data_IF_779974546345
#
_entry.id   IF_779974546345
#
_cell.length_a   1.000
_cell.length_b   1.000
_cell.length_c   1.000
_cell.angle_alpha   90.00
_cell.angle_beta   90.00
_cell.angle_gamma   90.00
#
_symmetry.space_group_name_H-M   'P 1'
#
loop_
_entity.id
_entity.type
_entity.pdbx_description
1 polymer ?
#
# COMPACT_ATOMS: atom_id res chain seq x y z
N UNK A 1 -3.86 -14.67 -2.61
CA UNK A 1 -3.32 -16.01 -2.83
C UNK A 1 -2.09 -15.97 -3.94
N UNK A 2 -2.80 -14.95 -5.13
CA UNK A 2 -1.86 -14.88 -6.54
C UNK A 2 -0.95 -13.46 -6.14
N UNK A 3 -0.78 -13.33 -5.38
CA UNK A 3 0.52 -11.82 -4.63
C UNK A 3 1.53 -12.94 -4.13
N UNK A 4 1.27 -13.48 -3.46
CA UNK A 4 1.71 -15.13 -2.58
C UNK A 4 2.61 -16.03 -3.59
N UNK A 5 2.04 -16.49 -4.61
CA UNK A 5 2.44 -17.15 -5.98
C UNK A 5 3.49 -16.11 -6.40
N UNK A 6 3.26 -15.27 -7.16
CA UNK A 6 4.22 -14.03 -7.25
C UNK A 6 5.26 -13.91 -6.32
N UNK A 7 5.45 -13.99 -5.42
CA UNK A 7 6.67 -13.53 -4.87
C UNK A 7 7.17 -14.25 -4.19
N UNK A 8 6.59 -16.02 -4.58
CA UNK A 8 7.12 -17.14 -4.71
C UNK A 8 8.52 -17.76 -6.07
N UNK A 9 7.49 -16.57 -6.69
CA UNK A 9 7.92 -17.02 -8.01
C UNK A 9 9.54 -16.06 -8.45
N UNK A 10 8.75 -14.76 -7.63
CA UNK A 10 10.47 -13.88 -7.56
C UNK A 10 11.45 -14.38 -6.53
N UNK A 11 11.46 -15.17 -5.68
CA UNK A 11 12.25 -15.72 -4.95
C UNK A 11 13.30 -16.91 -5.05
N UNK A 12 12.45 -17.39 -6.15
CA UNK A 12 13.16 -18.54 -7.09
C UNK A 12 13.84 -18.18 -8.27
N UNK A 13 13.93 -16.85 -8.81
CA UNK A 13 14.08 -15.95 -9.82
C UNK A 13 15.85 -15.43 -9.90
N UNK A 14 16.20 -15.87 -11.07
CA UNK A 14 17.23 -14.88 -11.39
C UNK A 14 17.82 -13.73 -10.85
N UNK A 15 16.33 -12.93 -10.73
CA UNK A 15 16.21 -11.67 -10.06
C UNK A 15 16.30 -11.11 -8.76
N UNK A 16 15.87 -12.11 -7.87
CA UNK A 16 16.35 -12.23 -6.63
C UNK A 16 17.43 -12.30 -6.29
N UNK A 17 18.60 -11.29 -6.65
CA UNK A 17 19.83 -10.82 -6.00
C UNK A 17 20.11 -10.02 -4.89
N UNK A 18 21.36 -10.31 -4.58
CA UNK A 18 21.83 -9.14 -3.37
C UNK A 18 21.93 -7.87 -3.85
N UNK A 19 21.16 -6.92 -3.17
CA UNK A 19 20.54 -5.61 -3.98
C UNK A 19 19.77 -5.27 -4.20
N UNK A 20 18.71 -6.09 -4.78
CA UNK A 20 17.95 -5.87 -5.68
C UNK A 20 16.73 -5.41 -4.76
N UNK A 21 15.63 -4.75 -5.39
CA UNK A 21 14.96 -3.74 -4.39
C UNK A 21 13.08 -4.75 -5.25
N UNK A 22 12.49 -5.80 -3.74
CA UNK A 22 11.26 -5.88 -3.90
C UNK A 22 10.27 -4.70 -3.89
N UNK A 23 9.50 -4.37 -4.59
CA UNK A 23 7.97 -3.14 -4.44
C UNK A 23 6.75 -4.26 -4.84
N UNK A 24 5.90 -4.15 -3.50
CA UNK A 24 4.77 -4.51 -3.03
C UNK A 24 3.94 -3.68 -3.11
N UNK A 25 3.08 -3.28 -4.37
CA UNK A 25 1.52 -2.87 -4.01
C UNK A 25 0.98 -3.13 -3.27
N UNK A 26 1.28 -2.45 -1.99
CA UNK A 26 0.22 -2.66 -0.78
C UNK A 26 1.15 -3.05 0.69
N UNK A 27 0.62 -3.48 1.15
CA UNK A 27 1.48 -3.40 3.05
C UNK A 27 2.00 -4.72 2.84
N UNK A 28 3.52 -4.94 3.53
CA UNK A 28 3.90 -6.15 3.84
C UNK A 28 3.81 -7.21 4.65
N UNK A 29 2.85 -6.98 5.17
CA UNK A 29 1.36 -8.19 5.86
C UNK A 29 0.06 -7.62 5.74
N UNK A 30 -0.88 -8.04 5.32
CA UNK A 30 -2.44 -7.77 5.13
C UNK A 30 -2.68 -7.42 6.89
N UNK A 31 -3.62 -6.21 6.68
CA UNK A 31 -3.94 -6.04 8.18
C UNK A 31 -5.65 -6.53 8.57
N UNK A 32 -5.14 -6.46 9.93
CA UNK A 32 -6.48 -7.57 10.00
C UNK A 32 -7.51 -6.56 10.35
N UNK A 33 -8.69 -6.72 8.75
CA UNK A 33 -9.66 -5.65 8.72
C UNK A 33 -10.68 -6.50 8.80
N UNK A 34 -11.41 -6.32 9.60
CA UNK A 34 -13.14 -6.75 8.92
C UNK A 34 -13.78 -5.47 9.46
N UNK A 35 -14.59 -5.32 7.68
CA UNK A 35 -15.37 -4.36 7.56
C UNK A 35 -16.75 -4.40 8.63
N UNK A 36 -16.67 -3.73 9.36
CA UNK A 36 -18.06 -3.35 10.53
C UNK A 36 -19.25 -3.93 9.96
N UNK A 37 -19.62 -3.88 8.68
CA UNK A 37 -20.92 -4.55 7.64
C UNK A 37 -20.91 -6.27 7.56
N UNK A 38 -19.74 -6.63 7.67
CA UNK A 38 -19.57 -7.89 7.27
C UNK A 38 -19.56 -8.36 9.45
N UNK A 39 -19.42 -8.37 9.87
CA UNK A 39 -19.57 -8.56 11.55
C UNK A 39 -20.87 -8.44 11.70
N UNK A 40 -21.74 -7.70 11.26
CA UNK A 40 -22.71 -7.54 10.88
C UNK A 40 -23.91 -8.86 10.50
N UNK A 41 -23.40 -9.63 9.34
CA UNK A 41 -24.21 -10.49 8.40
C UNK A 41 -23.11 -11.95 8.43
N UNK A 42 -22.22 -11.86 8.76
CA UNK A 42 -21.42 -13.22 8.89
C UNK A 42 -21.48 -14.18 10.40
N UNK A 43 -21.21 -15.05 10.13
CA UNK A 43 -21.40 -16.39 11.12
C UNK A 43 -19.94 -16.23 11.60
N UNK A 44 -20.33 -16.57 13.11
CA UNK A 44 -19.21 -16.79 14.41
C UNK A 44 -17.47 -18.06 13.36
N UNK A 45 -18.13 -18.76 13.00
CA UNK A 45 -17.24 -19.60 11.88
C UNK A 45 -17.48 -19.44 10.70
N UNK A 46 -17.88 -18.54 9.94
CA UNK A 46 -17.37 -17.91 8.71
C UNK A 46 -15.70 -16.74 9.08
N UNK A 47 -16.44 -15.94 10.10
CA UNK A 47 -15.33 -14.89 10.31
C UNK A 47 -14.29 -15.58 11.28
N UNK A 48 -14.31 -16.60 11.96
CA UNK A 48 -13.18 -17.52 12.41
C UNK A 48 -12.28 -17.72 11.41
N UNK A 49 -12.75 -18.97 10.21
CA UNK A 49 -12.41 -19.22 8.83
C UNK A 49 -11.67 -18.10 7.93
N UNK A 50 -12.35 -16.88 7.64
CA UNK A 50 -11.63 -15.82 7.51
C UNK A 50 -10.02 -15.36 8.08
N UNK A 51 -10.22 -14.90 9.65
CA UNK A 51 -9.46 -15.06 10.26
C UNK A 51 -8.33 -16.14 10.38
N UNK A 52 -8.74 -17.33 10.33
CA UNK A 52 -7.39 -18.45 10.29
C UNK A 52 -6.71 -18.38 8.96
N UNK A 53 -7.21 -18.34 7.58
CA UNK A 53 -7.12 -18.32 6.51
C UNK A 53 -6.11 -16.86 6.24
N UNK A 54 -6.41 -15.40 6.61
CA UNK A 54 -5.75 -14.19 6.35
C UNK A 54 -4.44 -14.61 7.59
N UNK A 55 -4.14 -15.37 8.76
CA UNK A 55 -3.47 -15.85 9.43
C UNK A 55 -2.29 -16.58 8.64
N UNK A 56 -2.45 -17.46 8.39
CA UNK A 56 -1.89 -19.02 7.63
C UNK A 56 -1.29 -17.31 5.99
N UNK A 57 -1.75 -16.94 4.99
CA UNK A 57 -1.38 -15.66 4.18
C UNK A 57 -0.49 -15.17 4.70
N UNK A 58 -0.18 -14.45 5.99
CA UNK A 58 0.73 -13.42 6.30
C UNK A 58 1.47 -13.97 7.03
N UNK A 59 1.14 -15.51 7.33
CA UNK A 59 2.86 -16.23 7.90
C UNK A 59 3.43 -16.46 6.89
N UNK A 60 2.85 -17.06 5.74
CA UNK A 60 3.11 -17.86 4.01
C UNK A 60 4.03 -16.35 3.79
N UNK A 61 3.74 -15.15 3.22
CA UNK A 61 3.87 -14.03 3.18
C UNK A 61 5.29 -13.80 4.04
N UNK A 62 5.36 -14.00 5.21
CA UNK A 62 6.51 -13.75 6.39
C UNK A 62 7.87 -14.47 6.01
N UNK A 63 7.57 -15.58 5.58
CA UNK A 63 8.40 -16.76 5.84
C UNK A 63 9.65 -16.31 4.10
N UNK A 64 8.53 -16.10 3.09
CA UNK A 64 8.98 -15.35 1.79
C UNK A 64 9.65 -13.99 2.03
N UNK A 65 9.29 -13.04 2.63
CA UNK A 65 9.96 -12.07 2.85
C UNK A 65 11.11 -12.40 3.52
N UNK A 66 10.99 -12.85 5.08
CA UNK A 66 12.31 -13.29 5.55
C UNK A 66 13.42 -14.18 4.69
N UNK A 67 12.89 -15.12 3.93
CA UNK A 67 14.11 -15.67 2.65
C UNK A 67 14.83 -14.59 1.96
N UNK A 68 13.99 -13.92 1.30
CA UNK A 68 14.59 -12.90 0.36
C UNK A 68 15.55 -11.54 1.37
N UNK A 69 15.11 -11.36 2.34
CA UNK A 69 15.98 -10.07 3.06
C UNK A 69 17.20 -11.38 3.25
N UNK A 70 17.28 -12.35 3.62
CA UNK A 70 18.56 -13.76 4.14
C UNK A 70 19.19 -13.83 2.83
N UNK A 71 19.02 -13.45 1.55
CA UNK A 71 19.18 -13.39 0.44
C UNK A 71 19.82 -11.78 0.04
N UNK A 72 19.61 -11.05 0.87
CA UNK A 72 20.20 -9.35 0.55
C UNK A 72 18.97 -8.41 -0.19
N UNK A 73 17.67 -9.20 -0.49
CA UNK A 73 17.15 -8.57 -1.50
C UNK A 73 16.19 -7.45 -0.41
N UNK A 74 15.85 -6.04 -0.66
CA UNK A 74 15.23 -5.80 0.18
C UNK A 74 13.90 -5.65 -0.29
N UNK A 75 12.81 -5.66 0.47
CA UNK A 75 11.44 -5.80 0.70
C UNK A 75 10.66 -4.35 1.12
N UNK A 76 9.79 -4.11 0.54
CA UNK A 76 9.49 -2.62 0.30
C UNK A 76 8.02 -2.36 0.03
N UNK A 77 7.20 -2.55 1.08
CA UNK A 77 5.65 -2.22 0.80
C UNK A 77 4.97 -0.62 0.67
N UNK A 78 4.48 -0.30 -0.46
CA UNK A 78 3.78 0.96 -1.09
C UNK A 78 2.34 0.98 -1.03
N UNK A 79 1.57 1.28 0.06
CA UNK A 79 0.10 1.88 0.59
C UNK A 79 -0.15 3.40 -0.21
N UNK A 80 -0.95 2.99 -1.35
CA UNK A 80 -1.53 3.96 -1.77
C UNK A 80 -2.65 4.54 -1.48
N UNK A 81 -3.48 3.62 -0.72
CA UNK A 81 -4.79 3.98 -0.32
C UNK A 81 -4.74 4.07 1.25
N UNK A 82 -4.95 5.28 2.06
CA UNK A 82 -4.74 5.34 3.21
C UNK A 82 -6.06 5.14 4.17
N UNK A 83 -7.15 5.67 3.28
CA UNK A 83 -8.59 6.06 3.77
C UNK A 83 -9.17 4.62 4.58
N UNK A 84 -8.12 3.39 4.88
CA UNK A 84 -8.79 1.90 5.25
C UNK A 84 -6.96 1.78 6.41
N UNK A 85 -6.97 2.99 6.81
CA UNK A 85 -5.87 2.79 7.60
C UNK A 85 -5.71 3.62 8.97
N UNK A 86 -5.42 3.01 9.74
CA UNK A 86 -5.76 3.85 11.62
C UNK A 86 -4.74 4.29 11.99
N UNK A 87 -3.31 3.92 11.96
CA UNK A 87 -2.26 3.89 12.50
C UNK A 87 -1.55 5.02 13.17
N UNK A 88 -2.03 6.47 12.19
CA UNK A 88 -1.51 7.69 12.59
C UNK A 88 -2.61 8.04 13.90
N UNK A 89 -3.63 7.99 14.01
CA UNK A 89 -4.71 7.92 14.75
C UNK A 89 -4.33 7.47 16.61
N UNK A 90 -3.94 6.11 16.05
CA UNK A 90 -3.58 5.19 17.13
C UNK A 90 -2.32 5.55 17.81
N UNK A 91 -1.37 5.88 17.25
CA UNK A 91 -0.44 6.19 17.93
C UNK A 91 -0.24 7.62 18.13
N UNK A 92 -1.32 8.59 17.08
CA UNK A 92 -1.27 10.04 17.47
C UNK A 92 0.30 10.74 17.76
N UNK A 93 1.09 10.51 16.74
CA UNK A 93 2.28 11.57 16.95
C UNK A 93 2.51 12.88 16.90
N UNK A 94 1.34 13.74 16.60
CA UNK A 94 1.31 14.63 16.47
C UNK A 94 0.39 15.69 17.65
N UNK A 95 -0.14 14.72 18.77
CA UNK A 95 -1.27 14.82 19.49
C UNK A 95 -2.03 15.95 19.31
N UNK A 96 -2.44 15.41 17.80
CA UNK A 96 -4.14 15.79 17.82
C UNK A 96 -4.95 15.40 18.35
N UNK A 97 -5.28 14.66 19.48
CA UNK A 97 -6.09 14.19 20.28
C UNK A 97 -7.37 14.05 19.90
N UNK A 98 -7.62 13.49 18.47
CA UNK A 98 -8.92 13.19 17.83
C UNK A 98 -8.99 11.43 17.74
N UNK A 99 -9.68 11.37 18.02
CA UNK A 99 -10.49 9.87 17.93
C UNK A 99 -10.30 8.69 17.16
N UNK A 100 -11.01 8.05 17.04
CA UNK A 100 -10.47 7.02 15.62
C UNK A 100 -10.72 7.52 14.16
N UNK A 101 -9.89 7.67 13.65
CA UNK A 101 -9.72 8.34 11.92
C UNK A 101 -9.60 7.57 11.41
N UNK A 102 -9.02 7.84 10.00
CA UNK A 102 -8.17 7.14 9.01
C UNK A 102 -7.22 8.27 8.59
N UNK A 103 -5.83 7.57 8.33
CA UNK A 103 -4.79 7.86 7.98
C UNK A 103 -4.85 9.21 7.28
N UNK A 104 -5.08 9.30 6.27
CA UNK A 104 -5.45 9.92 5.09
C UNK A 104 -6.45 11.76 6.06
N UNK A 105 -7.50 11.56 6.64
CA UNK A 105 -8.11 12.16 7.61
C UNK A 105 -7.13 13.14 8.76
N UNK A 106 -6.03 12.08 9.41
CA UNK A 106 -5.37 12.56 10.36
C UNK A 106 -4.37 13.40 9.80
N UNK A 107 -3.89 13.01 8.17
CA UNK A 107 -2.13 14.10 7.56
C UNK A 107 -3.51 15.27 7.64
N UNK A 108 -4.52 15.29 7.04
CA UNK A 108 -5.54 16.46 6.41
C UNK A 108 -5.75 17.56 7.81
N UNK A 109 -5.48 16.88 8.75
CA UNK A 109 -5.85 17.52 10.45
C UNK A 109 -5.12 18.18 10.84
N UNK A 110 -3.66 17.08 10.55
CA UNK A 110 -2.26 17.79 10.81
C UNK A 110 -2.04 18.99 9.78
N UNK A 111 -2.49 19.21 8.52
CA UNK A 111 -1.92 20.42 7.78
C UNK A 111 -2.60 21.43 8.05
N UNK A 112 -4.27 21.28 8.76
CA UNK A 112 -5.18 22.22 9.10
C UNK A 112 -4.77 23.19 10.22
N UNK A 113 -4.03 21.83 11.08
CA UNK A 113 -3.20 22.45 12.11
C UNK A 113 -2.18 23.50 11.98
N UNK A 114 -1.68 23.25 11.58
CA UNK A 114 -0.09 23.61 11.06
C UNK A 114 -0.39 25.04 10.34
N UNK A 115 -1.47 24.96 9.75
CA UNK A 115 -2.08 26.58 9.16
C UNK A 115 -0.82 26.86 8.07
N UNK A 116 -0.20 25.29 7.40
CA UNK A 116 1.06 25.97 6.70
C UNK A 116 0.19 25.57 4.93
N UNK A 117 0.23 26.46 4.16
CA UNK A 117 0.34 25.90 2.38
C UNK A 117 1.42 24.47 2.34
N UNK A 118 1.26 23.71 2.27
CA UNK A 118 2.21 22.63 1.76
C UNK A 118 3.00 23.14 0.91
N UNK A 119 3.77 23.46 0.75
CA UNK A 119 4.98 23.68 0.17
C UNK A 119 5.74 23.07 -0.46
N UNK A 120 6.58 21.92 0.29
CA UNK A 120 7.56 21.12 0.20
C UNK A 120 6.83 19.68 0.60
N UNK A 121 7.39 18.52 -0.23
CA UNK A 121 6.99 17.51 0.57
C UNK A 121 7.72 17.06 2.06
N UNK A 122 7.02 16.14 3.26
CA UNK A 122 7.49 16.21 4.10
C UNK A 122 7.38 14.61 4.31
N UNK A 123 7.64 13.68 5.35
CA UNK A 123 7.20 12.75 5.53
C UNK A 123 7.22 12.82 7.19
N UNK A 124 6.49 11.67 7.81
CA UNK A 124 6.02 11.66 9.39
C UNK A 124 6.23 9.54 9.37
N UNK A 125 7.10 9.95 10.46
CA UNK A 125 7.92 8.44 10.78
C UNK A 125 9.02 9.06 11.34
N UNK A 126 9.63 7.54 11.82
CA UNK A 126 8.87 6.17 11.50
C UNK A 126 8.11 6.26 12.92
N UNK A 127 6.90 5.32 12.25
CA UNK A 127 6.08 4.39 13.40
C UNK A 127 6.77 3.20 13.24
N UNK A 128 6.70 2.82 14.48
CA UNK A 128 7.19 1.44 15.01
C UNK A 128 5.95 0.48 14.68
N UNK A 129 5.39 -0.96 14.02
CA UNK A 129 4.06 -1.38 14.49
C UNK A 129 4.77 -3.03 14.18
N UNK A 130 4.63 -3.01 15.11
CA UNK A 130 4.37 -4.80 16.02
C UNK A 130 3.19 -5.28 15.13
N UNK A 131 3.30 -6.89 14.42
CA UNK A 131 2.10 -7.65 13.92
C UNK A 131 1.91 -8.32 15.17
N UNK A 132 0.46 -8.58 15.40
CA UNK A 132 -0.11 -9.16 16.65
C UNK A 132 0.17 -10.40 16.72
N UNK A 133 0.26 -11.11 15.60
CA UNK A 133 0.30 -12.36 15.90
C UNK A 133 1.86 -13.26 15.08
N UNK A 134 2.53 -11.99 14.96
CA UNK A 134 4.08 -12.73 14.17
C UNK A 134 4.91 -11.83 14.77
N UNK A 135 6.49 -11.73 15.61
CA UNK A 135 7.34 -11.28 16.05
C UNK A 135 7.86 -10.19 14.95
N UNK A 136 6.78 -9.84 13.99
CA UNK A 136 7.34 -8.88 12.89
C UNK A 136 7.46 -7.73 13.13
N UNK A 137 8.52 -6.82 13.50
CA UNK A 137 8.31 -5.23 13.56
C UNK A 137 7.89 -4.75 12.35
N UNK A 138 7.47 -4.09 11.66
CA UNK A 138 7.39 -2.95 10.60
C UNK A 138 7.99 -1.58 11.15
N UNK A 139 8.21 -0.87 10.23
CA UNK A 139 8.14 0.72 10.46
C UNK A 139 7.68 1.01 8.92
N UNK A 140 7.33 2.51 9.18
CA UNK A 140 5.96 3.25 8.60
C UNK A 140 6.41 4.35 8.30
N UNK A 141 6.93 5.05 7.10
CA UNK A 141 7.20 6.61 6.76
C UNK A 141 5.92 6.68 5.76
N UNK A 142 4.77 7.70 6.64
CA UNK A 142 3.99 8.47 5.30
C UNK A 142 4.46 9.37 4.89
N UNK A 143 5.05 9.59 3.00
CA UNK A 143 4.86 10.83 2.72
C UNK A 143 4.06 11.73 2.07
N UNK A 144 3.85 12.78 2.27
CA UNK A 144 2.98 13.74 1.75
C UNK A 144 3.88 14.78 1.07
N UNK A 145 3.16 14.62 -0.57
CA UNK A 145 3.59 14.94 -1.70
C UNK A 145 2.29 16.23 -1.95
N UNK A 146 3.03 17.78 -2.11
CA UNK A 146 1.88 18.48 -2.35
C UNK A 146 1.77 18.63 -3.28
N UNK A 147 0.53 18.74 -4.22
CA UNK A 147 -0.03 18.72 -6.04
C UNK A 147 0.31 20.04 -6.51
N UNK A 148 0.93 20.72 -6.44
CA UNK A 148 1.38 22.17 -6.80
C UNK A 148 2.15 22.18 -8.26
N UNK A 149 2.65 21.06 -8.42
CA UNK A 149 3.30 20.77 -9.62
C UNK A 149 2.28 20.43 -10.71
N UNK A 150 0.79 19.95 -10.30
CA UNK A 150 0.19 20.30 -11.50
C UNK A 150 -1.29 21.42 -11.06
N UNK A 151 -1.05 22.14 -12.31
CA UNK A 151 -1.92 23.06 -11.74
C UNK A 151 -3.44 22.92 -12.02
N UNK A 152 -4.02 22.05 -10.73
CA UNK A 152 -5.36 22.03 -11.10
C UNK A 152 -6.00 21.78 -9.35
N UNK A 153 -7.11 22.65 -9.73
CA UNK A 153 -7.92 22.95 -8.47
C UNK A 153 -7.72 23.54 -6.90
N UNK A 154 -7.79 24.43 -6.47
CA UNK A 154 -8.04 25.27 -5.26
C UNK A 154 -8.88 24.20 -4.49
N UNK A 155 -8.56 23.34 -3.79
CA UNK A 155 -9.30 22.76 -2.57
C UNK A 155 -8.83 21.91 -1.69
N UNK A 156 -9.49 21.38 -0.78
CA UNK A 156 -8.76 21.14 0.61
C UNK A 156 -8.48 19.84 0.36
N UNK A 157 -7.64 19.06 -0.91
CA UNK A 157 -7.34 18.18 -1.14
C UNK A 157 -6.06 18.27 -1.85
N UNK A 158 -5.20 19.26 -1.59
CA UNK A 158 -3.93 19.65 -2.83
C UNK A 158 -2.82 18.82 -2.22
N UNK A 159 -2.73 17.45 -1.85
CA UNK A 159 -1.83 16.69 -1.65
C UNK A 159 -1.67 15.29 -1.71
N UNK A 160 -1.18 14.40 -2.14
CA UNK A 160 -1.07 12.76 -2.38
C UNK A 160 -0.29 12.20 -1.14
N UNK A 161 -0.45 11.70 -0.68
CA UNK A 161 -0.16 10.68 0.83
C UNK A 161 -0.29 9.22 0.19
N UNK A 162 0.63 8.69 0.86
CA UNK A 162 1.08 7.25 0.16
C UNK A 162 2.40 6.84 1.67
N UNK A 163 1.89 5.57 1.81
CA UNK A 163 2.97 5.02 2.82
C UNK A 163 3.70 3.65 2.62
N UNK A 164 4.97 3.92 3.51
CA UNK A 164 6.11 3.04 2.96
C UNK A 164 6.02 2.33 3.61
N UNK A 165 6.28 1.13 3.72
CA UNK A 165 6.72 0.34 5.13
C UNK A 165 8.50 -1.14 4.77
N UNK A 166 8.41 -0.89 5.76
CA UNK A 166 9.72 -1.70 5.71
C UNK A 166 9.74 -2.90 6.57
N UNK A 167 10.53 -3.91 6.80
CA UNK A 167 10.91 -4.56 7.77
C UNK A 167 11.84 -3.85 8.91
N UNK A 168 12.09 -3.92 10.19
CA UNK A 168 12.81 -3.45 11.02
C UNK A 168 14.68 -3.81 11.39
N UNK A 169 14.45 -4.76 10.68
CA UNK A 169 16.14 -5.17 9.85
C UNK A 169 16.13 -4.80 9.05
N UNK A 170 15.38 -4.33 7.84
CA UNK A 170 15.97 -3.34 6.98
C UNK A 170 16.20 -2.39 7.51
N UNK A 171 16.09 -1.42 8.34
CA UNK A 171 16.37 -0.13 8.96
C UNK A 171 17.53 0.61 8.08
N UNK A 172 18.44 -0.28 8.59
CA UNK A 172 19.86 0.01 8.43
C UNK A 172 19.82 0.98 6.66
N UNK A 173 18.75 0.45 5.83
CA UNK A 173 18.94 0.71 4.66
C UNK A 173 17.75 1.80 4.32
N UNK A 174 17.42 2.51 5.53
CA UNK A 174 15.88 3.50 5.27
C UNK A 174 16.06 3.94 4.62
N UNK A 175 16.74 5.50 4.41
CA UNK A 175 17.27 6.40 3.97
C UNK A 175 17.60 6.27 2.18
N UNK A 176 18.28 5.24 2.20
CA UNK A 176 18.24 4.90 1.18
C UNK A 176 17.23 4.26 0.06
N UNK A 177 15.86 3.65 0.56
CA UNK A 177 14.89 3.69 0.06
C UNK A 177 14.30 4.62 0.00
N UNK A 178 14.00 5.41 0.88
CA UNK A 178 13.08 6.69 0.88
C UNK A 178 13.45 7.71 -0.06
N UNK A 179 14.57 8.17 -0.11
CA UNK A 179 15.81 8.48 -1.20
C UNK A 179 15.16 8.13 -2.42
N UNK A 180 15.67 6.98 -3.05
CA UNK A 180 15.10 5.96 -3.97
C UNK A 180 13.83 6.22 -4.39
N UNK A 181 12.90 5.46 -3.18
CA UNK A 181 10.98 6.12 -4.03
C UNK A 181 10.48 7.62 -4.12
N UNK A 182 11.58 8.38 -2.92
CA UNK A 182 11.22 9.80 -3.56
C UNK A 182 11.36 10.47 -5.09
N UNK A 183 12.89 10.20 -5.31
CA UNK A 183 13.67 10.30 -6.65
C UNK A 183 12.78 10.20 -7.56
N UNK A 184 12.51 8.73 -7.28
CA UNK A 184 11.31 7.76 -8.48
C UNK A 184 9.87 9.05 -8.46
N UNK A 185 9.91 9.12 -7.53
CA UNK A 185 7.97 9.93 -7.72
C UNK A 185 8.06 11.42 -7.57
N UNK A 186 9.35 12.25 -7.71
CA UNK A 186 9.59 13.38 -8.04
C UNK A 186 10.27 13.69 -9.60
N UNK A 187 11.06 13.29 -9.86
CA UNK A 187 11.60 13.63 -10.77
C UNK A 187 11.02 13.14 -12.25
N UNK A 188 10.06 11.98 -12.12
CA UNK A 188 9.39 11.83 -12.78
C UNK A 188 7.84 12.70 -12.78
N UNK A 189 7.81 13.26 -11.86
CA UNK A 189 6.58 14.27 -11.37
C UNK A 189 4.95 13.08 -11.74
N UNK A 190 5.11 12.00 -11.13
CA UNK A 190 3.85 10.84 -10.84
C UNK A 190 3.85 10.73 -9.52
N UNK A 191 4.03 11.77 -8.62
CA UNK A 191 3.26 11.80 -7.55
C UNK A 191 3.54 10.07 -6.52
N UNK A 192 3.72 9.40 -7.50
CA UNK A 192 4.07 7.83 -7.01
C UNK A 192 5.17 7.66 -7.79
N UNK A 193 5.92 6.21 -7.03
CA UNK A 193 7.37 5.56 -7.62
C UNK A 193 6.69 5.41 -9.08
N UNK A 194 7.47 5.65 -10.17
CA UNK A 194 7.22 5.35 -11.62
C UNK A 194 6.96 3.67 -12.10
N UNK A 195 7.88 3.18 -11.28
CA UNK A 195 8.35 1.52 -11.30
C UNK A 195 6.43 0.80 -10.87
N UNK A 196 6.02 1.34 -9.99
CA UNK A 196 4.38 1.12 -9.72
C UNK A 196 3.57 1.61 -10.58
N UNK A 197 3.95 2.80 -10.97
CA UNK A 197 2.40 3.03 -12.04
C UNK A 197 3.08 2.38 -13.47
N UNK A 198 3.87 1.94 -14.24
CA UNK A 198 4.19 1.54 -15.25
C UNK A 198 3.90 -0.10 -14.91
N UNK A 199 3.72 -0.67 -13.76
CA UNK A 199 3.42 -2.01 -13.69
C UNK A 199 1.73 -2.03 -13.51
N UNK A 200 1.17 -0.80 -12.70
CA UNK A 200 -0.35 -0.58 -12.85
C UNK A 200 -0.80 -0.16 -13.76
N UNK A 201 -0.45 0.08 -14.56
CA UNK A 201 -0.75 0.69 -16.22
C UNK A 201 -0.49 -0.40 -17.01
N UNK A 202 0.35 -1.36 -17.05
CA UNK A 202 0.21 -3.13 -17.77
C UNK A 202 -0.53 -3.52 -17.28
N UNK A 203 -0.80 -4.21 -15.94
CA UNK A 203 -1.49 -5.25 -15.62
C UNK A 203 -3.60 -4.42 -15.99
N UNK A 204 -3.72 -2.76 -15.81
CA UNK A 204 -4.83 -2.50 -16.48
C UNK A 204 -5.05 -2.89 -17.75
N UNK A 205 -4.34 -2.85 -18.56
CA UNK A 205 -4.17 -3.12 -20.19
C UNK A 205 -4.19 -4.35 -20.53
N UNK A 206 -3.62 -5.38 -19.40
CA UNK A 206 -3.99 -6.68 -19.97
C UNK A 206 -4.95 -7.60 -19.47
N UNK A 207 -5.43 -7.20 -18.18
CA UNK A 207 -6.62 -6.92 -17.48
C UNK A 207 -8.51 -6.28 -18.49
N UNK A 208 -7.91 -5.44 -18.81
CA UNK A 208 -9.08 -4.93 -19.76
C UNK A 208 -9.07 -5.61 -21.60
N UNK A 209 -7.36 -6.28 -21.92
CA UNK A 209 -7.97 -6.83 -22.69
C UNK A 209 -8.79 -8.03 -22.77
N UNK A 210 -8.33 -9.09 -21.59
CA UNK A 210 -8.77 -10.35 -21.15
C UNK A 210 -10.52 -10.13 -20.98
N UNK A 211 -10.99 -9.30 -20.55
CA UNK A 211 -12.07 -8.88 -19.76
C UNK A 211 -13.27 -8.34 -21.66
N UNK A 212 -12.23 -7.72 -22.40
CA UNK A 212 -12.75 -7.47 -23.66
C UNK A 212 -12.84 -8.98 -24.46
N UNK A 213 -12.15 -9.63 -24.33
CA UNK A 213 -12.18 -11.17 -25.10
C UNK A 213 -12.87 -11.94 -24.66
N UNK A 214 -13.25 -12.21 -23.30
CA UNK A 214 -14.24 -12.93 -22.31
C UNK A 214 -15.53 -12.41 -22.68
N UNK A 215 -15.80 -11.07 -23.20
CA UNK A 215 -16.73 -10.34 -23.45
C UNK A 215 -17.10 -11.32 -24.79
N UNK A 216 -16.22 -11.03 -25.74
CA UNK A 216 -16.14 -11.69 -26.77
C UNK A 216 -17.23 -12.82 -27.19
N UNK A 217 -16.26 -13.17 -26.27
CA UNK A 217 -16.27 -15.14 -26.30
C UNK A 217 -18.02 -15.47 -25.45
N UNK A 218 -17.93 -14.35 -25.48
CA UNK A 218 -19.53 -15.00 -24.27
C UNK A 218 -20.35 -14.32 -24.47
N UNK A 219 -20.54 -13.58 -26.02
CA UNK A 219 -21.39 -13.15 -27.00
C UNK A 219 -22.18 -11.81 -26.07
N UNK A 220 -21.57 -11.57 -25.13
CA UNK A 220 -22.48 -10.32 -24.16
C UNK A 220 -21.89 -8.94 -24.94
N UNK A 221 -22.74 -7.99 -25.25
CA UNK A 221 -22.23 -6.96 -25.58
C UNK A 221 -21.83 -5.92 -24.91
N UNK A 222 -20.70 -4.83 -24.86
CA UNK A 222 -20.44 -3.43 -24.52
C UNK A 222 -21.59 -2.91 -23.41
N UNK A 223 -22.80 -2.96 -23.60
CA UNK A 223 -23.88 -2.07 -23.18
C UNK A 223 -24.34 -3.00 -21.71
N UNK A 224 -24.45 -4.15 -22.07
CA UNK A 224 -24.75 -5.04 -20.65
C UNK A 224 -23.90 -5.70 -19.72
N UNK A 225 -22.41 -4.58 -19.84
CA UNK A 225 -21.45 -4.61 -19.08
C UNK A 225 -20.96 -3.26 -18.47
N UNK A 226 -21.47 -2.08 -19.50
CA UNK A 226 -20.86 -0.58 -18.91
C UNK A 226 -20.98 -0.68 -17.19
N UNK A 227 -22.28 -1.45 -16.82
CA UNK A 227 -22.51 -0.88 -15.32
C UNK A 227 -21.06 -1.41 -14.37
N UNK A 228 -21.01 -2.66 -15.04
CA UNK A 228 -19.52 -3.51 -13.93
C UNK A 228 -18.21 -3.01 -14.39
N UNK A 229 -18.13 -2.67 -15.52
CA UNK A 229 -17.14 -1.86 -15.67
C UNK A 229 -16.40 -0.06 -15.00
N UNK A 230 -17.27 0.12 -14.85
CA UNK A 230 -17.26 1.49 -13.66
C UNK A 230 -16.90 1.09 -12.44
N UNK A 231 -17.10 -0.31 -11.85
CA UNK A 231 -16.49 -0.38 -10.43
C UNK A 231 -15.45 -1.11 -10.09
N UNK A 232 -14.54 -1.03 -11.37
CA UNK A 232 -13.05 -1.58 -11.03
C UNK A 232 -12.10 -0.53 -11.76
#
# INVERSE_FOLDING_TARGET
>A
MIELCLMKTFLNSNYATPGSTLLIDGPITYPFYFPAETSLTWSRDKLKTYSDSLEFLNSERVKIVDRLMKQGVLVVGIVKRLVKSYYLSSVDPAKLSVGRINDEAYIMMLLLRVNKTLEKPFIIGPIRVKHETSNITRLMWYIVVPRRIYPITSGMGNFVSYRVELLENNSHRKDYVLEQIFYDSFHTGSLLPLSLLVVDRRVKKITSSMVTYLLYMTGLTEESTGQYISVL
#
